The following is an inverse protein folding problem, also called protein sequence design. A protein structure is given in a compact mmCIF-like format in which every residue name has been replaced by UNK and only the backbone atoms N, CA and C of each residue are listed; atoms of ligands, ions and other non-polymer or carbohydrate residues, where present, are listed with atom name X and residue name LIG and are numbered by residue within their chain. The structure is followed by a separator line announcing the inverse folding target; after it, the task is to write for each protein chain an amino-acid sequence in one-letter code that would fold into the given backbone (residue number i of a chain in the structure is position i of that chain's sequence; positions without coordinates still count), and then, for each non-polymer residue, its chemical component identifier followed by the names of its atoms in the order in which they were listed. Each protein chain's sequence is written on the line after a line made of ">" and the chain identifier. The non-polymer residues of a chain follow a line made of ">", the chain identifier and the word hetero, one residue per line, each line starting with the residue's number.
data_IF_221449272401
#
_entry.id   IF_221449272401
#
_cell.length_a   1.000
_cell.length_b   1.000
_cell.length_c   1.000
_cell.angle_alpha   90.00
_cell.angle_beta   90.00
_cell.angle_gamma   90.00
#
_symmetry.space_group_name_H-M   'P 1'
#
loop_
_entity.id
_entity.type
_entity.pdbx_description
1 polymer ?
#
# COMPACT_ATOMS: atom_id res chain seq x y z
N UNK A 1 12.50 -46.25 56.58
CA UNK A 1 12.59 -45.60 55.65
C UNK A 1 11.89 -44.72 55.27
N UNK A 2 11.41 -42.82 55.25
CA UNK A 2 10.55 -41.93 55.01
C UNK A 2 11.31 -41.48 53.82
N UNK A 3 9.98 -41.74 52.69
CA UNK A 3 10.73 -40.78 51.42
C UNK A 3 10.22 -39.61 51.40
N UNK A 4 11.28 -38.39 51.20
CA UNK A 4 11.26 -37.00 51.01
C UNK A 4 10.71 -36.95 49.60
N UNK A 5 9.85 -36.01 49.56
CA UNK A 5 8.80 -35.75 48.09
C UNK A 5 9.11 -34.04 48.53
N UNK A 6 10.25 -33.81 47.16
CA UNK A 6 10.16 -32.46 47.07
C UNK A 6 9.60 -32.10 45.80
N UNK A 7 8.36 -30.95 45.92
CA UNK A 7 7.44 -30.18 45.40
C UNK A 7 8.38 -29.44 44.90
N UNK A 8 8.92 -29.40 43.40
CA UNK A 8 9.24 -28.27 42.84
C UNK A 8 8.45 -27.18 42.04
N UNK A 9 7.78 -26.38 42.50
CA UNK A 9 7.21 -25.38 42.11
C UNK A 9 7.63 -24.63 40.74
N UNK A 10 7.81 -24.57 39.60
CA UNK A 10 8.03 -23.91 38.49
C UNK A 10 6.80 -22.45 38.79
N UNK A 11 7.61 -21.18 39.30
CA UNK A 11 7.43 -20.04 39.10
C UNK A 11 7.49 -19.81 37.33
N UNK A 12 6.14 -19.85 36.85
CA UNK A 12 6.11 -19.33 35.98
C UNK A 12 5.75 -17.88 35.80
N UNK A 13 6.94 -16.81 35.85
CA UNK A 13 7.01 -15.39 35.68
C UNK A 13 6.29 -15.34 34.13
N UNK A 14 5.18 -14.29 33.86
CA UNK A 14 4.50 -13.98 32.73
C UNK A 14 5.31 -12.80 32.86
N UNK A 15 5.96 -13.34 31.41
CA UNK A 15 6.61 -11.99 30.46
C UNK A 15 5.87 -10.89 30.35
N UNK A 16 5.70 -9.99 30.95
CA UNK A 16 4.74 -8.66 30.30
C UNK A 16 6.01 -8.06 29.36
N UNK A 17 5.66 -8.54 27.82
CA UNK A 17 5.96 -7.71 26.73
C UNK A 17 5.74 -6.45 26.98
N UNK A 18 6.48 -5.12 27.30
CA UNK A 18 6.07 -4.04 27.57
C UNK A 18 5.94 -3.80 26.42
N UNK A 19 5.33 -3.55 25.82
CA UNK A 19 4.88 -3.01 24.15
C UNK A 19 5.31 -1.33 24.71
N UNK A 20 6.38 -0.41 23.99
CA UNK A 20 6.30 0.56 24.35
C UNK A 20 5.32 1.63 23.84
N UNK A 21 4.40 2.28 24.63
CA UNK A 21 3.51 2.69 24.21
C UNK A 21 3.87 4.12 23.46
N UNK A 22 4.02 4.35 22.38
CA UNK A 22 4.60 5.40 21.49
C UNK A 22 3.89 6.61 21.86
N UNK A 23 4.00 8.07 21.90
CA UNK A 23 3.25 9.44 21.61
C UNK A 23 3.10 9.40 20.11
N UNK A 24 1.72 10.22 19.24
CA UNK A 24 1.49 10.06 18.11
C UNK A 24 1.18 11.63 17.74
N UNK A 25 1.63 11.80 16.61
CA UNK A 25 1.37 12.70 16.05
C UNK A 25 1.07 12.87 14.38
N UNK A 26 -0.11 13.39 14.49
CA UNK A 26 -0.51 14.24 13.34
C UNK A 26 -0.72 15.49 12.60
N UNK A 27 -0.06 15.27 11.60
CA UNK A 27 0.46 16.75 10.21
C UNK A 27 -0.61 16.46 9.18
N UNK A 28 -1.93 17.09 8.92
CA UNK A 28 -2.41 17.06 7.94
C UNK A 28 -2.00 17.90 6.76
N UNK A 29 -2.89 17.93 5.47
CA UNK A 29 -2.51 18.50 4.45
C UNK A 29 -1.24 19.60 3.92
N UNK A 30 -0.54 18.28 3.81
CA UNK A 30 1.04 18.34 3.33
C UNK A 30 0.85 18.20 1.81
N UNK A 31 1.37 19.76 0.99
CA UNK A 31 1.57 19.28 -0.45
C UNK A 31 2.30 18.64 -1.00
N UNK A 32 2.76 17.65 -1.73
CA UNK A 32 3.60 17.45 -2.15
C UNK A 32 4.12 17.46 -3.35
N UNK A 33 3.96 18.28 -4.22
CA UNK A 33 4.27 18.68 -5.40
C UNK A 33 5.13 20.00 -5.29
N UNK A 34 6.27 19.98 -5.44
CA UNK A 34 7.09 21.31 -5.69
C UNK A 34 6.64 22.50 -6.98
N UNK A 35 6.15 23.41 -5.78
CA UNK A 35 5.76 24.43 -6.56
C UNK A 35 6.68 25.27 -7.76
N UNK A 36 8.08 24.81 -7.57
CA UNK A 36 8.86 25.65 -8.45
C UNK A 36 9.30 24.50 -9.84
N UNK A 37 8.54 23.44 -9.78
CA UNK A 37 8.49 22.52 -11.07
C UNK A 37 7.43 22.11 -12.14
N UNK A 38 6.40 22.44 -11.18
CA UNK A 38 4.95 22.68 -11.56
C UNK A 38 4.01 23.40 -11.60
N UNK A 39 3.13 24.03 -12.73
CA UNK A 39 2.40 24.92 -12.83
C UNK A 39 0.69 24.73 -11.69
N UNK A 40 1.20 24.70 -10.57
CA UNK A 40 0.08 24.49 -9.83
C UNK A 40 -1.43 25.05 -10.05
N UNK A 41 -2.00 24.20 -10.21
CA UNK A 41 -3.66 24.97 -9.91
C UNK A 41 -4.62 24.42 -8.94
N UNK A 42 -5.61 25.33 -8.99
CA UNK A 42 -6.11 25.48 -7.67
C UNK A 42 -6.85 24.08 -6.92
N UNK A 43 -6.78 22.79 -8.28
CA UNK A 43 -7.43 21.53 -7.88
C UNK A 43 -6.41 20.57 -7.38
N UNK A 44 -5.40 21.15 -7.83
CA UNK A 44 -3.77 20.72 -7.32
C UNK A 44 -3.73 20.68 -5.67
N UNK A 45 -3.95 21.50 -5.30
CA UNK A 45 -3.64 22.65 -4.22
C UNK A 45 -4.59 21.86 -3.31
N UNK A 46 -5.83 21.65 -3.71
CA UNK A 46 -7.10 20.95 -3.43
C UNK A 46 -6.68 19.51 -2.81
N UNK A 47 -6.26 18.62 -3.85
CA UNK A 47 -6.21 17.23 -3.90
C UNK A 47 -4.96 16.64 -3.87
N UNK A 48 -3.75 17.02 -3.86
CA UNK A 48 -2.80 16.36 -3.85
C UNK A 48 -1.94 16.96 -2.52
N UNK A 49 -2.63 16.52 -1.47
CA UNK A 49 -2.14 16.71 0.14
C UNK A 49 -1.91 15.23 0.42
N UNK A 50 -1.27 15.40 1.29
CA UNK A 50 -1.22 13.77 2.54
C UNK A 50 -1.33 14.24 3.71
N UNK A 51 -1.64 13.34 4.81
CA UNK A 51 -1.84 13.93 6.15
C UNK A 51 -0.79 12.02 6.42
N UNK A 52 0.17 12.24 7.62
CA UNK A 52 1.28 11.89 7.86
C UNK A 52 0.84 11.69 9.58
N UNK A 53 1.15 10.19 10.02
CA UNK A 53 0.78 9.94 11.63
C UNK A 53 1.75 9.11 11.56
N UNK A 54 2.55 9.58 12.73
CA UNK A 54 3.71 9.12 12.65
C UNK A 54 3.84 8.90 14.50
N UNK A 55 4.88 8.19 15.68
CA UNK A 55 5.40 8.10 16.30
C UNK A 55 6.75 9.22 16.81
N UNK A 56 6.43 9.10 17.71
CA UNK A 56 7.37 10.02 18.44
C UNK A 56 8.73 9.07 19.23
N UNK A 57 9.75 8.89 18.54
CA UNK A 57 10.49 8.02 18.82
C UNK A 57 12.38 8.46 18.34
N UNK A 58 13.14 7.78 19.14
CA UNK A 58 14.81 7.90 18.54
C UNK A 58 14.76 7.00 17.74
N UNK A 59 14.61 6.39 16.98
CA UNK A 59 14.46 5.19 15.70
C UNK A 59 14.08 5.61 14.89
N UNK A 60 13.87 5.37 13.65
CA UNK A 60 13.43 4.95 12.68
C UNK A 60 12.28 3.83 12.60
N UNK A 61 11.15 4.26 12.32
CA UNK A 61 10.03 2.96 11.84
C UNK A 61 9.48 2.88 10.36
N UNK A 62 9.12 1.50 9.74
CA UNK A 62 8.90 1.53 9.13
C UNK A 62 7.24 2.25 8.28
N UNK A 63 7.32 2.71 7.10
CA UNK A 63 6.50 3.57 6.47
C UNK A 63 5.13 2.99 5.85
N UNK A 64 4.38 2.96 6.07
CA UNK A 64 3.14 3.08 5.26
C UNK A 64 2.35 4.17 4.09
N UNK A 65 2.37 4.21 2.72
CA UNK A 65 1.95 4.87 2.12
C UNK A 65 0.62 4.09 1.63
N UNK A 66 -0.76 4.65 2.04
CA UNK A 66 -2.08 4.18 1.98
C UNK A 66 -2.65 5.66 0.76
N UNK A 67 -2.74 4.78 -0.81
CA UNK A 67 -4.30 5.32 -1.26
C UNK A 67 -5.42 4.82 -0.74
N UNK A 68 -6.34 5.65 -0.93
CA UNK A 68 -7.85 5.55 -0.38
C UNK A 68 -8.43 4.65 -2.16
N UNK A 69 -9.31 4.23 -1.77
CA UNK A 69 -10.24 3.57 -3.18
C UNK A 69 -11.25 4.51 -3.99
N UNK A 70 -12.30 4.42 -4.80
CA UNK A 70 -13.34 4.74 -5.29
C UNK A 70 -13.18 5.01 -6.56
N UNK A 71 -12.53 4.24 -7.34
CA UNK A 71 -12.79 4.00 -8.67
C UNK A 71 -11.86 4.88 -9.45
N UNK A 72 -11.02 6.06 -9.12
CA UNK A 72 -10.67 6.79 -9.70
C UNK A 72 -11.34 7.67 -9.71
N UNK A 73 -12.87 8.07 -9.28
CA UNK A 73 -13.96 9.41 -9.50
C UNK A 73 -14.01 9.91 -8.19
N UNK A 74 -13.65 9.34 -7.31
CA UNK A 74 -14.47 9.40 -5.33
C UNK A 74 -13.29 9.49 -4.80
N UNK A 75 -13.83 9.62 -3.55
CA UNK A 75 -12.64 9.45 -2.48
C UNK A 75 -12.15 10.80 -1.82
N UNK A 76 -10.73 10.68 -0.61
CA UNK A 76 -10.36 11.88 -0.50
C UNK A 76 -9.16 10.50 0.57
N UNK A 77 -8.59 11.51 0.82
CA UNK A 77 -6.91 10.95 1.92
C UNK A 77 -7.91 10.77 2.86
N UNK A 78 -7.30 9.54 3.70
CA UNK A 78 -7.27 8.91 5.40
C UNK A 78 -6.23 8.47 5.48
N UNK A 79 -6.11 8.15 7.06
CA UNK A 79 -5.27 7.75 7.99
C UNK A 79 -6.16 6.26 8.57
N UNK A 80 -6.14 5.04 7.77
CA UNK A 80 -6.85 3.91 8.37
C UNK A 80 -6.90 3.48 9.99
N UNK A 81 -7.49 3.62 10.48
CA UNK A 81 -7.19 3.93 12.16
C UNK A 81 -7.22 1.95 12.59
N UNK A 82 -7.26 0.81 12.04
CA UNK A 82 -6.65 -0.07 12.18
C UNK A 82 -5.10 -0.27 12.01
N UNK A 83 -4.16 0.89 11.49
CA UNK A 83 -3.04 1.20 10.94
C UNK A 83 -2.35 1.90 11.63
N UNK A 84 -3.09 2.73 13.19
CA UNK A 84 -2.78 3.77 14.19
C UNK A 84 -2.48 3.00 15.44
N UNK A 85 -1.44 3.39 15.78
CA UNK A 85 -0.82 2.41 16.92
C UNK A 85 0.04 1.53 17.07
N UNK A 86 0.41 1.00 15.88
CA UNK A 86 1.15 -0.21 15.54
C UNK A 86 2.89 0.10 15.03
N UNK A 87 3.40 1.10 15.73
CA UNK A 87 4.62 1.23 15.75
C UNK A 87 4.80 1.79 14.24
N UNK A 88 4.32 2.48 13.54
CA UNK A 88 4.57 2.57 11.99
C UNK A 88 4.33 4.06 11.82
N UNK A 89 4.84 4.80 10.76
CA UNK A 89 4.65 6.34 10.42
C UNK A 89 3.39 5.64 9.17
N UNK A 90 2.19 6.44 9.02
CA UNK A 90 1.46 6.13 8.18
C UNK A 90 1.16 7.01 7.25
N UNK A 91 0.88 7.25 6.24
CA UNK A 91 0.94 8.37 5.32
C UNK A 91 -0.38 8.00 4.40
N UNK A 92 -1.51 8.98 4.36
CA UNK A 92 -2.71 9.31 3.92
C UNK A 92 -2.91 10.54 2.46
N UNK A 93 -2.66 9.45 1.82
CA UNK A 93 -2.75 10.01 0.38
C UNK A 93 -3.79 10.84 -0.46
N UNK A 94 -3.97 11.79 -0.75
CA UNK A 94 -4.90 12.52 -1.85
C UNK A 94 -4.56 12.50 -3.37
N UNK A 95 -5.02 12.40 -4.32
CA UNK A 95 -4.74 12.32 -5.62
C UNK A 95 -5.90 13.02 -5.96
N UNK A 96 -6.00 13.48 -7.16
CA UNK A 96 -6.66 14.36 -8.18
C UNK A 96 -7.68 12.99 -8.90
N UNK A 97 -8.81 13.29 -8.99
CA UNK A 97 -10.14 12.60 -10.10
C UNK A 97 -10.28 12.57 -11.21
N UNK A 98 -10.70 11.34 -11.77
CA UNK A 98 -11.29 11.87 -12.74
C UNK A 98 -12.66 12.40 -12.34
N UNK A 99 -13.86 12.72 -13.45
CA UNK A 99 -13.58 13.26 -14.67
C UNK A 99 -12.62 14.49 -14.78
N UNK A 100 -12.12 14.56 -14.19
CA UNK A 100 -11.43 16.78 -13.49
C UNK A 100 -10.32 16.48 -14.36
N UNK A 101 -9.69 15.15 -14.39
CA UNK A 101 -8.23 14.63 -15.41
C UNK A 101 -8.43 13.12 -15.09
N UNK A 102 -7.50 13.00 -16.23
CA UNK A 102 -7.89 11.89 -16.67
C UNK A 102 -7.19 10.45 -15.53
N UNK A 103 -7.41 9.32 -15.89
CA UNK A 103 -6.92 8.31 -14.68
C UNK A 103 -5.12 8.35 -14.68
N UNK A 104 -4.55 8.20 -15.93
CA UNK A 104 -3.11 8.43 -16.10
C UNK A 104 -2.65 9.39 -15.13
N UNK A 105 -3.30 10.54 -15.14
CA UNK A 105 -2.90 11.65 -13.93
C UNK A 105 -2.90 11.24 -12.65
N UNK A 106 -4.01 10.24 -12.13
CA UNK A 106 -4.25 9.55 -10.81
C UNK A 106 -2.65 9.14 -10.46
N UNK A 107 -2.51 8.56 -11.51
CA UNK A 107 -0.83 7.22 -11.13
C UNK A 107 0.37 8.04 -11.14
N UNK A 108 0.11 9.55 -12.00
CA UNK A 108 1.30 10.53 -11.88
C UNK A 108 0.85 11.00 -10.49
N UNK A 109 0.15 11.53 -10.25
CA UNK A 109 0.29 11.91 -8.49
C UNK A 109 0.55 10.85 -7.18
N UNK A 110 0.32 9.92 -7.30
CA UNK A 110 0.94 8.53 -6.70
C UNK A 110 2.20 8.42 -6.91
N UNK A 111 2.45 8.28 -8.27
CA UNK A 111 4.18 8.24 -7.69
C UNK A 111 4.79 9.16 -7.66
N UNK A 112 4.38 11.05 -7.70
CA UNK A 112 4.69 12.07 -6.86
C UNK A 112 4.56 11.86 -5.29
N UNK A 113 3.20 11.72 -5.26
CA UNK A 113 3.94 11.25 -3.72
C UNK A 113 4.23 10.28 -2.82
N UNK A 114 4.71 8.92 -3.31
CA UNK A 114 5.75 7.98 -3.26
C UNK A 114 6.96 8.69 -3.09
N UNK A 115 7.59 9.58 -3.92
CA UNK A 115 8.51 10.06 -4.24
C UNK A 115 8.79 11.33 -3.32
N UNK A 116 7.92 12.26 -2.99
CA UNK A 116 7.92 13.16 -1.75
C UNK A 116 7.69 12.34 -0.38
N UNK A 117 7.67 11.04 0.13
CA UNK A 117 7.53 10.27 1.08
C UNK A 117 9.03 9.76 1.43
N UNK A 118 9.67 9.39 0.01
CA UNK A 118 10.61 8.43 -0.10
C UNK A 118 12.04 9.84 0.32
N UNK A 119 11.75 11.01 -0.18
CA UNK A 119 12.59 12.54 0.31
C UNK A 119 12.49 13.30 1.88
N UNK A 120 11.23 13.09 2.63
CA UNK A 120 11.15 13.96 3.29
C UNK A 120 10.38 12.74 4.68
N UNK A 121 10.14 11.64 4.51
CA UNK A 121 10.13 11.06 5.39
C UNK A 121 10.82 11.08 6.74
N UNK A 122 11.90 10.59 6.46
CA UNK A 122 13.06 10.98 7.42
C UNK A 122 13.15 12.02 8.35
N UNK A 123 12.60 12.71 8.22
CA UNK A 123 11.83 14.56 9.23
C UNK A 123 10.86 14.03 10.26
N UNK A 124 10.17 12.66 9.67
CA UNK A 124 9.50 12.26 10.69
C UNK A 124 9.46 11.16 11.50
N UNK A 125 10.68 10.44 11.49
CA UNK A 125 10.49 9.41 11.70
C UNK A 125 10.39 8.08 11.33
N UNK A 126 10.14 8.46 10.19
CA UNK A 126 9.83 7.37 9.53
C UNK A 126 11.14 6.92 8.36
N UNK A 127 11.39 5.39 8.31
CA UNK A 127 12.56 4.99 7.30
C UNK A 127 12.06 4.92 6.15
N UNK A 128 13.06 5.76 4.84
CA UNK A 128 13.19 5.76 4.00
C UNK A 128 12.92 4.74 3.11
N UNK A 129 14.40 3.27 3.35
CA UNK A 129 14.48 2.03 3.18
C UNK A 129 13.64 1.49 3.53
N UNK A 130 12.57 1.63 4.37
CA UNK A 130 11.46 0.74 4.79
C UNK A 130 9.87 1.35 4.30
N UNK A 131 9.75 1.68 2.80
CA UNK A 131 8.56 1.89 2.72
C UNK A 131 7.89 0.95 2.26
N UNK A 132 6.44 0.96 2.02
CA UNK A 132 5.80 -0.30 1.97
C UNK A 132 4.56 0.68 1.56
N UNK A 133 4.21 0.66 0.05
CA UNK A 133 2.99 1.16 -0.89
C UNK A 133 2.01 0.20 -0.83
N UNK A 134 0.45 0.79 -0.29
CA UNK A 134 -1.14 -0.22 0.00
C UNK A 134 -1.61 0.56 -0.12
N UNK A 135 -2.79 0.40 -0.94
CA UNK A 135 -3.99 0.48 -1.26
C UNK A 135 -5.65 0.14 -1.30
N UNK A 136 -6.91 0.49 -1.27
CA UNK A 136 -7.60 -0.28 -1.44
C UNK A 136 -8.46 0.03 -2.93
N UNK A 137 -8.57 -0.96 -3.62
CA UNK A 137 -9.55 -0.78 -4.91
C UNK A 137 -8.63 0.18 -5.85
N UNK A 138 -8.89 0.96 -6.37
CA UNK A 138 -8.60 2.05 -7.33
C UNK A 138 -7.15 2.75 -6.93
N UNK A 139 -6.76 2.92 -5.09
CA UNK A 139 -5.87 3.29 -4.30
C UNK A 139 -4.49 1.92 -4.61
N UNK A 140 -5.72 0.50 -4.64
CA UNK A 140 -4.29 -0.59 -4.62
C UNK A 140 -3.90 -0.77 -5.92
N UNK A 141 -4.90 -0.52 -7.90
CA UNK A 141 -4.44 0.01 -8.93
C UNK A 141 -3.01 0.87 -8.58
N UNK A 142 -3.50 1.79 -8.02
CA UNK A 142 -2.42 3.22 -8.35
C UNK A 142 -1.14 2.82 -7.14
N UNK A 143 -1.16 1.73 -6.05
CA UNK A 143 -0.08 1.37 -5.86
C UNK A 143 0.16 0.23 -6.31
N UNK A 144 -0.03 -0.28 -6.99
CA UNK A 144 0.44 -1.54 -8.31
C UNK A 144 1.19 -0.79 -9.31
N UNK A 145 0.33 0.08 -10.26
CA UNK A 145 0.66 1.03 -11.36
C UNK A 145 2.21 1.66 -10.81
N UNK A 146 2.15 2.32 -9.91
CA UNK A 146 3.62 3.57 -9.60
C UNK A 146 4.58 2.58 -9.44
N UNK A 147 4.13 1.38 -8.69
CA UNK A 147 5.56 0.55 -8.25
C UNK A 147 5.94 -0.49 -9.18
N UNK A 148 4.83 -1.36 -10.03
CA UNK A 148 5.00 -2.31 -11.29
C UNK A 148 5.57 -1.43 -12.16
N UNK A 149 5.14 -0.53 -12.81
CA UNK A 149 5.75 0.00 -13.97
C UNK A 149 6.99 1.18 -13.41
N UNK A 150 8.20 0.94 -13.24
CA UNK A 150 9.26 1.51 -13.31
C UNK A 150 9.50 3.08 -13.59
N UNK A 151 8.67 3.19 -14.90
CA UNK A 151 8.74 4.73 -15.34
C UNK A 151 8.28 5.91 -14.67
N UNK A 152 6.91 5.44 -13.73
CA UNK A 152 6.55 6.60 -12.92
C UNK A 152 7.44 6.85 -11.66
N UNK A 153 8.39 5.95 -11.08
CA UNK A 153 9.20 6.59 -10.13
C UNK A 153 10.69 7.04 -10.74
N UNK A 154 10.37 6.56 -11.82
CA UNK A 154 12.55 6.79 -12.48
C UNK A 154 11.71 8.84 -12.83
N UNK A 155 10.62 9.25 -13.01
CA UNK A 155 11.22 10.25 -13.03
C UNK A 155 11.16 11.61 -12.02
N UNK A 156 11.08 10.44 -11.20
CA UNK A 156 11.92 11.71 -9.86
C UNK A 156 13.06 10.46 -9.13
N UNK A 157 13.74 10.22 -10.18
CA UNK A 157 14.92 9.01 -9.69
C UNK A 157 15.02 8.28 -8.49
N UNK A 158 13.69 7.91 -8.75
CA UNK A 158 13.62 6.69 -7.64
C UNK A 158 13.29 5.07 -8.26
N UNK A 159 14.10 4.18 -8.04
CA UNK A 159 13.95 2.80 -8.21
C UNK A 159 13.23 1.89 -7.35
N UNK A 160 11.94 1.67 -8.32
CA UNK A 160 10.53 1.06 -7.72
C UNK A 160 11.30 -0.58 -7.10
N UNK A 161 12.44 -1.12 -7.72
CA UNK A 161 12.62 -2.18 -6.71
C UNK A 161 13.54 -2.25 -5.66
N UNK A 162 13.51 -0.41 -5.10
CA UNK A 162 13.92 -0.74 -3.42
C UNK A 162 12.99 -0.36 -2.45
N UNK A 163 11.59 -0.53 -2.88
CA UNK A 163 10.53 -0.30 -2.09
C UNK A 163 10.78 -1.85 -1.33
N UNK A 164 10.30 -1.52 -0.02
CA UNK A 164 10.27 -2.72 0.78
C UNK A 164 9.19 -3.49 0.57
N UNK A 165 7.92 -3.09 0.34
CA UNK A 165 7.35 -4.21 0.08
C UNK A 165 5.52 -2.98 -0.73
N UNK A 166 5.16 -3.99 -1.27
CA UNK A 166 3.76 -3.66 -2.18
C UNK A 166 2.61 -4.53 -1.82
N UNK A 167 1.36 -3.52 -1.35
CA UNK A 167 0.36 -4.26 0.12
C UNK A 167 -1.15 -3.89 -1.03
N UNK A 168 -1.43 -4.19 -2.62
CA UNK A 168 -2.62 -3.85 -2.72
C UNK A 168 -3.72 -4.54 -1.78
N UNK A 169 -4.59 -4.21 -1.64
CA UNK A 169 -6.15 -4.67 -1.19
C UNK A 169 -6.83 -4.35 -2.23
N UNK A 170 -7.12 -5.59 -3.16
CA UNK A 170 -8.21 -5.85 -3.87
C UNK A 170 -8.10 -4.68 -5.31
N UNK A 171 -7.03 -4.51 -5.60
CA UNK A 171 -6.30 -3.77 -6.39
C UNK A 171 -6.58 -4.68 -8.16
N UNK A 172 -7.38 -3.66 -9.33
CA UNK A 172 -6.84 -4.18 -10.43
C UNK A 172 -5.19 -3.88 -10.83
N UNK A 173 -5.39 -5.45 -11.25
CA UNK A 173 -4.01 -5.93 -12.20
C UNK A 173 -4.15 -5.65 -13.67
N UNK A 174 -5.14 -5.84 -14.30
CA UNK A 174 -5.56 -5.08 -15.43
C UNK A 174 -5.57 -3.99 -15.91
N UNK A 175 -5.76 -3.35 -16.63
CA UNK A 175 -5.62 -1.67 -16.82
C UNK A 175 -7.27 -1.07 -16.24
N UNK A 176 -7.75 -0.25 -15.83
CA UNK A 176 -8.51 -0.23 -14.40
C UNK A 176 -9.74 0.40 -15.12
N UNK A 177 -10.78 -0.07 -14.99
CA UNK A 177 -11.93 0.08 -15.68
C UNK A 177 -12.27 1.86 -15.85
N UNK A 178 -12.19 2.51 -14.98
CA UNK A 178 -12.25 3.91 -15.75
C UNK A 178 -11.22 4.56 -16.53
N UNK A 179 -9.98 4.06 -16.93
CA UNK A 179 -9.35 4.24 -17.84
C UNK A 179 -9.65 3.64 -19.27
N UNK A 180 -10.31 2.30 -19.13
CA UNK A 180 -10.81 1.83 -19.99
C UNK A 180 -12.06 2.79 -21.03
N UNK A 181 -12.68 2.91 -19.44
CA UNK A 181 -14.05 4.01 -20.06
C UNK A 181 -13.66 5.31 -20.67
N UNK A 182 -12.53 6.17 -20.11
CA UNK A 182 -11.78 6.73 -20.81
C UNK A 182 -11.58 6.69 -21.86
N UNK A 183 -10.89 5.89 -22.67
CA UNK A 183 -10.86 5.67 -23.68
C UNK A 183 -11.98 4.92 -25.01
N UNK A 184 -13.28 4.63 -24.19
CA UNK A 184 -14.66 4.50 -24.86
C UNK A 184 -14.00 2.96 -24.72
N UNK A 185 -13.34 1.85 -23.93
CA UNK A 185 -13.59 0.85 -23.49
C UNK A 185 -15.11 0.18 -22.68
N UNK A 186 -15.88 -0.47 -22.93
CA UNK A 186 -16.30 -0.88 -21.86
C UNK A 186 -15.83 -1.56 -20.45
N UNK A 187 -16.45 -0.92 -19.26
CA UNK A 187 -15.72 -1.27 -17.99
C UNK A 187 -15.43 -2.64 -17.91
N UNK A 188 -16.31 -3.50 -18.06
CA UNK A 188 -16.41 -4.83 -17.95
C UNK A 188 -15.63 -5.77 -18.84
N UNK A 189 -14.97 -5.03 -20.25
CA UNK A 189 -14.17 -5.44 -21.00
C UNK A 189 -12.60 -5.58 -20.36
N UNK A 190 -11.95 -7.34 -20.43
CA UNK A 190 -10.73 -6.87 -19.79
C UNK A 190 -9.58 -6.49 -20.63
N UNK A 191 -8.56 -5.49 -20.22
CA UNK A 191 -7.72 -4.97 -21.20
C UNK A 191 -6.33 -4.64 -20.46
N UNK A 192 -5.53 -5.93 -20.86
CA UNK A 192 -4.08 -5.73 -20.46
C UNK A 192 -2.65 -4.84 -21.34
N UNK A 193 -2.84 -3.82 -21.47
CA UNK A 193 -1.73 -2.91 -21.81
C UNK A 193 -0.76 -2.24 -21.00
N UNK A 194 -0.04 -1.04 -20.98
CA UNK A 194 0.88 -0.32 -20.83
C UNK A 194 0.33 0.09 -19.61
N UNK A 195 -1.23 0.24 -18.92
CA UNK A 195 -1.79 0.84 -17.67
C UNK A 195 -2.54 -0.55 -17.78
N UNK A 196 -1.91 -1.66 -17.35
CA UNK A 196 -2.27 -2.77 -16.66
C UNK A 196 -0.63 -2.75 -15.36
N UNK A 197 -0.75 -3.32 -14.01
CA UNK A 197 0.25 -3.33 -13.58
C UNK A 197 1.08 -4.95 -14.05
N UNK A 198 -0.26 -5.66 -14.41
CA UNK A 198 0.42 -7.07 -15.01
C UNK A 198 1.17 -7.35 -16.46
N UNK A 199 1.32 -6.50 -16.97
CA UNK A 199 1.74 -5.77 -18.41
C UNK A 199 3.41 -5.90 -17.84
N UNK A 200 3.73 -5.11 -16.42
CA UNK A 200 5.52 -4.90 -16.18
C UNK A 200 5.65 -6.14 -14.76
N UNK A 201 5.09 -7.65 -15.20
CA UNK A 201 5.65 -7.91 -14.22
C UNK A 201 6.95 -8.78 -14.96
N UNK A 202 7.69 -8.66 -13.15
CA UNK A 202 9.22 -8.90 -13.46
C UNK A 202 9.55 -9.88 -12.08
N UNK A 203 10.75 -10.23 -12.97
CA UNK A 203 12.02 -11.28 -11.50
C UNK A 203 11.83 -10.45 -10.52
N UNK A 204 12.65 -8.57 -10.62
CA UNK A 204 13.08 -8.21 -9.28
C UNK A 204 12.26 -7.21 -8.41
N UNK A 205 10.68 -7.26 -9.20
CA UNK A 205 9.79 -6.45 -8.08
C UNK A 205 9.52 -6.84 -6.75
N UNK A 206 9.47 -5.66 -6.15
CA UNK A 206 8.91 -5.73 -4.46
C UNK A 206 8.66 -7.02 -4.01
N UNK A 207 8.79 -7.44 -2.97
CA UNK A 207 7.78 -8.07 -2.30
C UNK A 207 6.82 -7.65 -2.33
N UNK A 208 5.50 -8.83 -2.72
CA UNK A 208 4.35 -8.47 -2.71
C UNK A 208 3.22 -9.59 -2.06
N UNK A 209 2.77 -8.61 -1.10
CA UNK A 209 1.15 -9.64 -0.82
C UNK A 209 -0.34 -8.74 -1.62
N UNK A 210 -0.77 -9.84 -2.33
CA UNK A 210 -1.66 -9.41 -2.90
C UNK A 210 -3.00 -9.96 -2.03
N UNK A 211 -3.84 -9.13 -1.53
CA UNK A 211 -5.10 -9.48 -0.69
C UNK A 211 -6.45 -9.06 -1.73
N UNK A 212 -7.02 -10.23 -1.33
CA UNK A 212 -8.65 -9.62 -2.01
C UNK A 212 -9.82 -10.32 -1.63
N UNK A 213 -10.93 -9.48 -1.73
CA UNK A 213 -12.38 -10.48 -1.01
C UNK A 213 -12.23 -11.90 -1.54
N UNK A 214 -13.44 -12.57 -1.07
CA UNK A 214 -13.55 -13.82 -1.37
C UNK A 214 -14.54 -13.83 -3.30
N UNK A 215 -13.80 -14.66 -3.72
CA UNK A 215 -14.19 -14.50 -5.44
C UNK A 215 -15.45 -14.50 -5.55
N UNK A 216 -16.34 -15.63 -5.10
CA UNK A 216 -17.86 -14.83 -5.46
C UNK A 216 -18.67 -13.63 -4.79
N UNK A 217 -17.60 -13.39 -3.67
CA UNK A 217 -18.47 -11.96 -3.47
C UNK A 217 -17.78 -11.01 -3.72
N UNK A 218 -16.57 -10.86 -3.75
CA UNK A 218 -15.88 -9.81 -4.82
C UNK A 218 -16.16 -9.43 -5.76
N UNK A 219 -15.88 -8.01 -6.76
CA UNK A 219 -16.05 -7.48 -7.88
C UNK A 219 -15.83 -8.55 -9.20
N UNK A 220 -16.37 -8.15 -10.02
CA UNK A 220 -16.53 -9.39 -11.05
C UNK A 220 -15.02 -8.98 -11.75
N UNK A 221 -14.21 -10.55 -11.21
CA UNK A 221 -13.35 -10.34 -12.46
C UNK A 221 -11.58 -10.30 -10.93
N UNK A 222 -11.90 -9.12 -10.18
CA UNK A 222 -11.34 -9.07 -9.31
C UNK A 222 -10.25 -9.85 -8.20
N UNK A 223 -10.61 -11.05 -8.46
CA UNK A 223 -9.72 -11.78 -7.92
C UNK A 223 -9.06 -12.66 -8.62
N UNK A 224 -10.03 -13.11 -9.92
CA UNK A 224 -9.34 -14.17 -11.22
C UNK A 224 -7.83 -13.21 -11.66
N UNK A 225 -7.62 -11.74 -11.97
CA UNK A 225 -7.09 -11.31 -12.57
C UNK A 225 -5.95 -11.15 -11.42
N UNK A 226 -5.96 -11.10 -10.11
CA UNK A 226 -5.01 -10.69 -9.06
C UNK A 226 -4.46 -12.37 -9.02
N UNK A 227 -5.39 -13.59 -9.09
CA UNK A 227 -4.55 -14.84 -9.28
C UNK A 227 -3.79 -15.03 -10.65
N UNK A 228 -4.12 -14.45 -11.64
CA UNK A 228 -3.17 -14.72 -12.68
C UNK A 228 -2.40 -13.88 -12.97
N UNK A 229 -1.92 -11.90 -12.22
CA UNK A 229 -0.91 -11.64 -11.93
C UNK A 229 0.41 -12.25 -11.22
N UNK A 230 -0.48 -12.83 -9.93
CA UNK A 230 0.57 -13.63 -8.71
C UNK A 230 1.26 -14.90 -9.92
N UNK A 231 0.54 -15.69 -10.55
CA UNK A 231 1.02 -16.66 -11.36
C UNK A 231 1.75 -16.21 -12.20
N UNK A 232 1.78 -14.85 -13.09
CA UNK A 232 2.51 -14.41 -14.10
C UNK A 232 3.78 -13.73 -13.47
N UNK A 233 3.58 -13.29 -11.93
CA UNK A 233 4.71 -12.63 -11.28
C UNK A 233 6.07 -14.52 -11.09
N UNK A 234 5.27 -15.19 -10.98
CA UNK A 234 6.09 -16.51 -10.51
C UNK A 234 6.62 -17.07 -11.79
N UNK A 235 5.81 -16.84 -12.92
CA UNK A 235 6.20 -17.25 -14.12
C UNK A 235 7.77 -16.58 -14.55
N UNK A 236 7.45 -14.90 -14.06
CA UNK A 236 8.51 -13.94 -14.36
C UNK A 236 10.12 -14.30 -13.60
N UNK A 237 9.74 -15.09 -12.97
CA UNK A 237 10.77 -15.56 -11.71
C UNK A 237 10.74 -14.69 -10.56
N UNK A 238 10.02 -13.85 -10.11
CA UNK A 238 10.06 -13.82 -9.05
C UNK A 238 8.89 -14.20 -7.83
N UNK A 239 9.85 -14.79 -6.38
CA UNK A 239 9.30 -15.43 -5.64
C UNK A 239 8.97 -15.00 -4.41
N UNK A 240 9.12 -13.69 -4.37
CA UNK A 240 8.30 -12.93 -3.04
C UNK A 240 7.31 -13.02 -3.34
N UNK A 241 6.63 -13.00 -3.25
CA UNK A 241 4.70 -13.01 -3.35
C UNK A 241 3.79 -13.87 -2.87
N UNK A 242 2.58 -13.69 -2.73
CA UNK A 242 1.64 -14.08 -1.71
C UNK A 242 0.39 -13.51 -2.50
N UNK A 243 -0.60 -14.39 -2.19
CA UNK A 243 -2.10 -13.85 -2.11
C UNK A 243 -2.69 -14.63 -1.58
N UNK A 244 -3.83 -13.34 -0.59
CA UNK A 244 -4.92 -14.39 0.69
C UNK A 244 -5.80 -13.74 -0.34
N UNK A 245 -6.70 -14.63 0.09
CA UNK A 245 -8.33 -14.94 -0.17
C UNK A 245 -8.78 -14.72 1.05
N UNK A 246 -10.12 -13.25 1.23
CA UNK A 246 -10.44 -13.34 2.45
C UNK A 246 -12.05 -13.70 2.37
N UNK A 247 -11.92 -15.39 2.58
CA UNK A 247 -13.41 -15.92 2.60
C UNK A 247 -14.73 -15.15 3.34
N UNK A 248 -15.33 -14.95 2.54
CA UNK A 248 -16.86 -14.98 3.25
C UNK A 248 -16.87 -13.31 2.91
N UNK A 249 -15.84 -12.10 2.94
CA UNK A 249 -16.26 -10.78 2.68
C UNK A 249 -16.04 -10.35 1.31
N UNK A 250 -16.82 -10.05 0.62
CA UNK A 250 -16.51 -8.81 -0.43
C UNK A 250 -15.35 -7.95 -0.30
N UNK A 251 -15.75 -7.15 -1.23
CA UNK A 251 -14.76 -5.98 -1.56
C UNK A 251 -14.79 -5.09 -0.76
N UNK A 252 -15.39 -4.41 0.07
CA UNK A 252 -14.81 -4.08 1.40
C UNK A 252 -13.98 -4.99 2.55
N UNK A 253 -13.49 -5.61 2.34
CA UNK A 253 -12.25 -6.94 3.01
C UNK A 253 -11.50 -5.91 3.73
N UNK A 254 -11.11 -4.40 3.68
CA UNK A 254 -10.29 -4.37 4.35
C UNK A 254 -9.80 -4.07 6.09
N UNK A 255 -11.11 -3.90 6.44
CA UNK A 255 -10.85 -3.77 8.01
C UNK A 255 -10.15 -5.32 8.08
N UNK A 256 -10.82 -6.30 8.30
CA UNK A 256 -10.51 -8.00 8.56
C UNK A 256 -9.06 -8.27 7.90
N UNK A 257 -8.62 -7.72 6.79
CA UNK A 257 -7.40 -7.83 6.29
C UNK A 257 -5.82 -6.90 6.99
N UNK A 258 -6.39 -5.85 7.16
CA UNK A 258 -5.34 -4.55 8.10
C UNK A 258 -4.35 -5.56 8.90
N UNK A 259 -4.54 -7.03 9.52
CA UNK A 259 -3.50 -7.34 10.53
C UNK A 259 -2.69 -8.46 9.54
N UNK A 260 -3.33 -8.43 8.12
CA UNK A 260 -2.13 -9.26 6.85
C UNK A 260 -1.02 -8.37 7.07
N UNK A 261 -1.31 -6.91 6.49
CA UNK A 261 -0.80 -5.90 6.26
C UNK A 261 0.59 -5.88 7.33
N UNK A 262 0.31 -5.94 8.25
CA UNK A 262 0.73 -5.56 9.84
C UNK A 262 2.12 -6.40 9.81
N UNK A 263 1.59 -7.76 9.81
CA UNK A 263 2.33 -9.67 10.22
C UNK A 263 2.98 -9.13 8.49
N UNK A 264 2.85 -8.47 7.59
CA UNK A 264 4.03 -8.79 6.34
C UNK A 264 4.84 -7.69 6.79
N UNK A 265 4.70 -6.22 6.90
CA UNK A 265 5.46 -5.50 7.42
C UNK A 265 6.61 -6.14 8.53
N UNK A 266 6.07 -6.52 9.58
CA UNK A 266 7.00 -7.12 10.52
C UNK A 266 7.65 -8.17 9.73
N UNK A 267 7.23 -9.09 9.19
CA UNK A 267 8.47 -10.20 8.39
C UNK A 267 9.36 -9.55 7.95
N UNK A 268 9.34 -8.74 6.97
CA UNK A 268 10.35 -7.97 6.46
C UNK A 268 11.01 -6.70 6.92
N UNK A 269 10.47 -6.59 8.20
CA UNK A 269 11.81 -6.08 8.57
C UNK A 269 12.54 -6.57 10.40
N UNK A 270 11.91 -7.38 10.14
CA UNK A 270 12.59 -8.37 11.49
C UNK A 270 13.55 -9.01 11.00
N UNK A 271 13.17 -9.27 9.44
CA UNK A 271 15.14 -10.08 8.46
C UNK A 271 15.78 -9.44 8.45
N UNK A 272 16.06 -8.34 8.86
CA UNK A 272 17.67 -7.52 8.80
C UNK A 272 18.21 -7.66 10.08
#
# INVERSE_FOLDING_TARGET
>A
MKKLVIYIFLIVLPLYANGQAFNYKTLKDIYYYDSKTVDETAYMKEKNLLDIYYPETDHKVPVIIWFHGGGLTAGQKEIPTALKDKGFCVIGVGYRLSPNVRGTTCITDAAAAIAWVYKNIDRYGGDPDQLFVSGHSAGGYLALMAVMDKSWLGKYHLDSDLIAGLVPFSGHTITHFTIRQEQGIPGEQPIIDKLAPLYHVRKNAPPTLLITGDREKEMLGRYEENAYFYRMMKVSGHQDISLYEMDGYGHNMTGPAFPLLVDFIKSKTNEK
#
